data_IF_027979614573
#
_entry.id   IF_027979614573
#
_cell.length_a   1.000
_cell.length_b   1.000
_cell.length_c   1.000
_cell.angle_alpha   90.00
_cell.angle_beta   90.00
_cell.angle_gamma   90.00
#
_symmetry.space_group_name_H-M   'P 1'
#
loop_
_entity.id
_entity.type
_entity.pdbx_description
1 polymer ?
#
# COMPACT_ATOMS: atom_id res chain seq x y z
N UNK A 1 -7.76 8.12 -29.58
CA UNK A 1 -7.72 7.06 -29.50
C UNK A 1 -8.69 6.55 -28.04
N UNK A 2 -9.41 5.62 -28.85
CA UNK A 2 -10.71 5.27 -28.09
C UNK A 2 -9.88 3.91 -27.47
N UNK A 3 -9.71 3.82 -26.36
CA UNK A 3 -8.67 3.11 -25.34
C UNK A 3 -10.39 1.83 -24.47
N UNK A 4 -10.28 1.03 -25.42
CA UNK A 4 -11.61 -0.24 -24.98
C UNK A 4 -10.85 -1.07 -24.00
N UNK A 5 -11.46 -0.66 -22.81
CA UNK A 5 -11.24 -1.42 -21.69
C UNK A 5 -11.82 -2.38 -21.91
N UNK A 6 -11.67 -3.67 -20.85
CA UNK A 6 -12.54 -4.76 -20.57
C UNK A 6 -13.76 -4.35 -19.77
N UNK A 7 -15.01 -5.39 -19.62
CA UNK A 7 -15.53 -4.91 -18.81
C UNK A 7 -15.92 -5.96 -17.90
N UNK A 8 -15.42 -5.81 -16.70
CA UNK A 8 -14.73 -6.64 -15.59
C UNK A 8 -16.28 -7.16 -15.03
N UNK A 9 -16.72 -8.03 -14.63
CA UNK A 9 -17.52 -8.55 -13.66
C UNK A 9 -17.54 -9.26 -12.73
N UNK A 10 -16.35 -9.61 -12.58
CA UNK A 10 -16.12 -9.97 -11.36
C UNK A 10 -14.24 -9.88 -10.92
N UNK A 11 -14.22 -9.72 -9.40
CA UNK A 11 -13.24 -9.06 -8.90
C UNK A 11 -13.02 -10.33 -7.74
N UNK A 12 -11.73 -10.86 -7.44
CA UNK A 12 -11.26 -11.75 -6.51
C UNK A 12 -10.20 -10.75 -6.12
N UNK A 13 -9.86 -10.56 -4.69
CA UNK A 13 -9.28 -9.63 -3.80
C UNK A 13 -8.29 -10.62 -3.08
N UNK A 14 -6.79 -10.70 -2.93
CA UNK A 14 -6.44 -11.37 -1.43
C UNK A 14 -5.43 -10.61 -1.00
N UNK A 15 -5.02 -10.09 0.08
CA UNK A 15 -4.07 -9.29 0.51
C UNK A 15 -3.94 -7.99 0.73
N UNK A 16 -4.84 -6.69 0.19
CA UNK A 16 -4.82 -5.98 -0.34
C UNK A 16 -5.69 -4.80 0.68
N UNK A 17 -5.97 -3.43 0.01
CA UNK A 17 -6.20 -2.61 0.77
C UNK A 17 -6.94 -1.33 -0.16
N UNK A 18 -7.81 -1.71 -1.02
CA UNK A 18 -7.83 -0.92 -2.10
C UNK A 18 -8.71 0.56 -1.52
N UNK A 19 -9.40 0.44 -0.87
CA UNK A 19 -9.68 1.87 -0.31
C UNK A 19 -9.20 2.51 0.24
N UNK A 20 -7.91 2.08 0.93
CA UNK A 20 -7.00 2.92 1.47
C UNK A 20 -5.95 3.25 0.46
N UNK A 21 -6.06 2.64 -0.62
CA UNK A 21 -4.21 3.05 -0.98
C UNK A 21 -5.09 3.46 -2.72
N UNK A 22 -5.83 3.63 -3.17
CA UNK A 22 -6.38 4.36 -4.38
C UNK A 22 -7.00 5.54 -4.31
N UNK A 23 -7.09 6.61 -5.01
CA UNK A 23 -7.14 7.80 -4.87
C UNK A 23 -8.57 8.17 -5.19
N UNK A 24 -9.28 9.16 -4.68
CA UNK A 24 -10.83 9.51 -4.95
C UNK A 24 -11.39 8.24 -4.19
N UNK A 25 -11.41 7.63 -3.34
CA UNK A 25 -12.22 6.63 -2.40
C UNK A 25 -13.53 7.02 -2.53
N UNK A 26 -14.43 8.17 -2.69
CA UNK A 26 -15.47 8.21 -2.93
C UNK A 26 -16.07 7.82 -4.50
N UNK A 27 -15.59 8.16 -5.71
CA UNK A 27 -15.33 7.63 -6.75
C UNK A 27 -15.30 6.07 -6.55
N UNK A 28 -14.24 5.60 -6.16
CA UNK A 28 -14.15 4.14 -6.01
C UNK A 28 -15.54 3.43 -5.44
N UNK A 29 -15.79 4.03 -4.30
CA UNK A 29 -16.79 3.22 -3.81
C UNK A 29 -18.05 3.06 -4.57
N UNK A 30 -18.17 4.43 -5.50
CA UNK A 30 -19.12 3.92 -6.72
C UNK A 30 -19.16 3.30 -7.75
N UNK A 31 -17.48 2.92 -8.20
CA UNK A 31 -16.75 2.07 -9.34
C UNK A 31 -17.34 0.41 -8.54
N UNK A 32 -17.19 0.56 -7.39
CA UNK A 32 -17.16 -0.66 -6.67
C UNK A 32 -17.97 -1.83 -6.91
N UNK A 33 -19.32 -0.75 -7.19
CA UNK A 33 -21.04 -1.31 -7.32
C UNK A 33 -21.06 -2.12 -8.76
N UNK A 34 -19.76 -1.97 -9.66
CA UNK A 34 -19.93 -2.42 -10.88
C UNK A 34 -19.65 -3.67 -11.32
N UNK A 35 -18.99 -4.18 -10.61
CA UNK A 35 -19.21 -5.95 -11.06
C UNK A 35 -20.07 -6.61 -10.20
N UNK A 36 -20.47 -7.66 -11.08
CA UNK A 36 -21.19 -8.69 -10.77
C UNK A 36 -21.17 -9.24 -9.09
N UNK A 37 -19.77 -9.94 -9.00
CA UNK A 37 -19.36 -10.14 -7.92
C UNK A 37 -17.83 -9.48 -7.32
N UNK A 38 -17.82 -9.53 -5.89
CA UNK A 38 -16.66 -9.67 -5.55
C UNK A 38 -16.75 -10.55 -4.14
N UNK A 39 -15.37 -10.99 -4.21
CA UNK A 39 -14.77 -11.96 -3.04
C UNK A 39 -13.53 -11.64 -2.72
N UNK A 40 -13.35 -11.13 -1.05
CA UNK A 40 -12.52 -10.77 -0.44
C UNK A 40 -11.28 -12.45 0.60
N UNK A 41 -10.59 -12.70 0.12
CA UNK A 41 -9.98 -13.10 1.27
C UNK A 41 -9.47 -12.46 2.48
N UNK A 42 -9.35 -12.29 3.03
CA UNK A 42 -8.96 -10.87 4.41
C UNK A 42 -8.79 -12.05 5.74
N UNK A 43 -8.13 -11.35 6.36
CA UNK A 43 -7.91 -11.90 8.19
C UNK A 43 -8.31 -10.59 9.08
N UNK A 44 -8.98 -9.36 8.73
CA UNK A 44 -9.69 -8.27 9.15
C UNK A 44 -10.89 -7.46 8.46
N UNK A 45 -11.58 -6.77 9.24
CA UNK A 45 -13.19 -6.29 8.67
C UNK A 45 -12.19 -4.81 8.19
N UNK A 46 -11.65 -4.95 7.28
CA UNK A 46 -11.11 -3.90 6.38
C UNK A 46 -11.84 -3.25 5.44
N UNK A 47 -12.00 -1.93 5.29
CA UNK A 47 -13.28 -1.09 4.37
C UNK A 47 -13.26 -2.27 3.01
N UNK A 48 -12.03 -2.88 2.34
CA UNK A 48 -12.70 -4.01 1.17
C UNK A 48 -13.42 -4.96 1.24
N UNK A 49 -13.04 -5.46 2.97
CA UNK A 49 -14.05 -6.61 3.32
C UNK A 49 -15.62 -6.21 3.62
N UNK A 50 -15.33 -4.94 4.10
CA UNK A 50 -16.93 -4.23 4.33
C UNK A 50 -17.61 -4.01 3.18
N UNK A 51 -16.80 -4.29 1.68
CA UNK A 51 -17.66 -3.84 0.46
C UNK A 51 -17.40 -4.76 -0.14
N UNK A 52 -17.49 -6.16 0.00
CA UNK A 52 -17.57 -7.21 -0.69
C UNK A 52 -19.00 -7.67 -0.68
N UNK A 53 -19.47 -8.64 -1.72
CA UNK A 53 -20.34 -9.42 -1.56
C UNK A 53 -20.28 -11.17 -0.84
N UNK A 54 -19.01 -11.59 -0.62
CA UNK A 54 -18.10 -12.56 -0.41
C UNK A 54 -17.31 -12.23 0.52
N UNK A 55 -16.94 -12.65 2.29
CA UNK A 55 -15.77 -12.66 2.52
C UNK A 55 -15.28 -14.11 3.50
N UNK A 56 -14.16 -14.43 2.55
CA UNK A 56 -13.44 -15.42 3.21
C UNK A 56 -12.60 -15.68 4.07
N UNK A 57 -12.30 -15.81 5.56
CA UNK A 57 -11.61 -15.24 6.83
C UNK A 57 -10.05 -15.94 6.40
N UNK A 58 -9.35 -15.48 5.98
CA UNK A 58 -7.73 -15.58 5.62
C UNK A 58 -7.04 -15.48 7.01
N UNK A 59 -5.70 -16.85 7.73
CA UNK A 59 -5.36 -16.94 8.57
C UNK A 59 -4.12 -15.89 8.23
N UNK A 60 -3.49 -15.04 9.58
CA UNK A 60 -2.24 -14.55 9.36
C UNK A 60 -1.23 -15.38 9.63
N UNK A 61 -0.11 -14.71 9.13
CA UNK A 61 1.43 -15.51 9.03
C UNK A 61 1.70 -16.23 10.15
N UNK A 62 1.18 -15.74 11.40
CA UNK A 62 1.25 -16.40 12.82
C UNK A 62 0.23 -17.88 13.31
N UNK A 63 -0.49 -18.23 12.07
CA UNK A 63 -1.30 -19.24 12.11
C UNK A 63 -0.93 -20.13 11.19
N UNK A 64 -0.11 -20.02 10.24
CA UNK A 64 0.43 -21.46 9.40
C UNK A 64 2.04 -21.32 9.54
N UNK A 65 2.61 -22.23 8.73
CA UNK A 65 4.05 -21.91 8.48
C UNK A 65 4.50 -21.21 7.10
N UNK A 66 5.56 -21.07 7.06
CA UNK A 66 6.67 -20.14 6.21
C UNK A 66 8.08 -20.37 6.19
N UNK A 67 8.80 -19.77 5.34
CA UNK A 67 10.28 -19.17 5.31
C UNK A 67 10.40 -18.20 4.66
N UNK A 68 10.87 -17.33 5.14
CA UNK A 68 11.30 -16.27 4.13
C UNK A 68 12.95 -15.71 4.57
N UNK A 69 13.13 -15.07 3.63
CA UNK A 69 14.82 -13.92 3.78
C UNK A 69 14.53 -12.41 4.61
N UNK A 70 15.43 -12.44 5.70
CA UNK A 70 15.59 -10.97 5.73
C UNK A 70 16.67 -10.23 5.22
N UNK A 71 16.12 -9.32 4.87
CA UNK A 71 16.89 -7.71 4.34
C UNK A 71 16.85 -8.19 2.98
N UNK A 72 15.69 -6.89 2.23
CA UNK A 72 15.91 -7.36 0.49
C UNK A 72 16.83 -6.71 -0.32
N UNK A 73 17.90 -5.85 0.69
CA UNK A 73 19.17 -5.93 -0.20
C UNK A 73 20.29 -6.54 0.28
N UNK A 74 20.35 -6.93 1.33
CA UNK A 74 21.66 -7.88 2.02
C UNK A 74 21.27 -9.12 2.01
N UNK A 75 20.45 -9.65 1.82
CA UNK A 75 19.65 -10.83 1.94
C UNK A 75 20.13 -11.66 3.29
N UNK A 76 20.57 -10.94 4.20
CA UNK A 76 21.54 -11.69 5.68
C UNK A 76 20.87 -13.07 6.40
N UNK A 77 19.70 -13.19 6.41
CA UNK A 77 18.88 -14.39 6.79
C UNK A 77 18.17 -14.88 6.52
N UNK A 78 17.97 -16.12 6.16
CA UNK A 78 17.21 -17.36 5.79
C UNK A 78 16.04 -17.56 7.63
N UNK A 79 15.12 -17.48 7.92
CA UNK A 79 13.87 -17.40 8.76
C UNK A 79 13.04 -18.54 8.51
N UNK A 80 12.93 -19.29 9.66
CA UNK A 80 11.63 -20.32 9.77
C UNK A 80 10.86 -19.42 10.30
N UNK A 81 9.72 -19.42 9.68
CA UNK A 81 8.45 -18.90 10.49
C UNK A 81 7.36 -19.81 10.52
N UNK A 82 7.97 -20.38 11.91
CA UNK A 82 6.76 -21.38 12.29
C UNK A 82 5.43 -20.86 12.54
N UNK A 83 4.15 -21.50 12.62
CA UNK A 83 2.92 -21.67 13.34
C UNK A 83 3.32 -21.27 14.84
N UNK A 84 2.66 -20.09 15.03
CA UNK A 84 3.00 -19.83 16.73
C UNK A 84 1.20 -20.49 17.27
N UNK A 85 0.20 -19.77 16.80
CA UNK A 85 -0.93 -20.50 16.75
C UNK A 85 -1.60 -20.69 16.23
N UNK A 86 -2.77 -21.57 16.66
CA UNK A 86 -3.71 -22.12 15.20
C UNK A 86 -4.59 -21.14 15.00
N UNK A 87 -5.07 -21.69 13.65
CA UNK A 87 -5.98 -20.52 13.04
C UNK A 87 -7.32 -20.45 13.82
N UNK A 88 -7.30 -19.26 14.09
CA UNK A 88 -8.25 -18.37 14.88
C UNK A 88 -9.61 -18.51 14.39
N UNK A 89 -10.93 -18.86 15.35
CA UNK A 89 -12.42 -19.41 14.66
C UNK A 89 -12.90 -20.33 13.56
N UNK A 90 -13.02 -19.70 12.22
CA UNK A 90 -13.14 -20.42 10.60
C UNK A 90 -11.99 -20.05 9.98
N UNK A 91 -11.01 -19.37 10.70
CA UNK A 91 -10.14 -18.30 9.67
C UNK A 91 -9.37 -20.11 8.51
N UNK A 92 -8.72 -20.02 7.61
CA UNK A 92 -8.63 -20.50 6.75
C UNK A 92 -7.27 -20.13 5.72
N UNK A 93 -5.81 -21.28 5.83
CA UNK A 93 -4.82 -20.60 4.91
C UNK A 93 -5.15 -20.87 3.80
N UNK A 94 -4.86 -19.35 2.72
CA UNK A 94 -5.52 -19.25 1.65
C UNK A 94 -4.87 -20.41 0.60
N UNK A 95 -3.77 -20.95 0.62
CA UNK A 95 -3.22 -22.22 0.18
C UNK A 95 -4.06 -23.32 0.01
N UNK A 96 -5.14 -23.79 1.29
CA UNK A 96 -5.90 -24.77 1.49
C UNK A 96 -7.45 -24.54 0.76
N UNK A 97 -7.71 -22.87 0.73
CA UNK A 97 -8.91 -22.76 0.25
C UNK A 97 -8.73 -22.51 -1.34
N UNK A 98 -7.39 -22.43 -1.45
CA UNK A 98 -7.18 -22.62 -3.51
C UNK A 98 -7.63 -23.65 -3.76
N UNK A 99 -6.77 -24.64 -3.43
CA UNK A 99 -6.30 -26.20 -3.66
C UNK A 99 -7.84 -27.02 -3.24
N UNK A 100 -8.93 -26.60 -2.03
CA UNK A 100 -10.14 -27.13 -2.60
C UNK A 100 -11.46 -26.31 -3.59
N UNK A 101 -10.57 -25.01 -3.96
CA UNK A 101 -11.78 -24.11 -4.94
C UNK A 101 -11.30 -25.01 -6.35
N UNK A 102 -9.90 -25.34 -6.83
CA UNK A 102 -9.71 -26.07 -7.89
C UNK A 102 -10.37 -27.35 -7.87
N UNK A 103 -10.71 -28.02 -7.24
CA UNK A 103 -11.34 -29.58 -7.15
C UNK A 103 -12.83 -28.92 -7.48
N UNK A 104 -13.43 -28.35 -7.18
CA UNK A 104 -14.85 -27.38 -7.34
C UNK A 104 -14.60 -27.12 -8.85
N UNK A 105 -13.73 -26.34 -9.13
CA UNK A 105 -13.65 -25.89 -10.59
C UNK A 105 -13.67 -26.72 -11.46
N UNK A 106 -12.57 -28.06 -11.58
CA UNK A 106 -12.54 -28.96 -12.21
C UNK A 106 -12.40 -30.42 -11.07
N UNK A 107 -12.74 -31.61 -11.60
CA UNK A 107 -12.05 -32.90 -10.94
C UNK A 107 -10.49 -32.95 -10.97
N UNK A 108 -9.88 -33.40 -9.97
CA UNK A 108 -8.67 -33.82 -10.05
C UNK A 108 -7.86 -32.31 -9.71
N UNK A 109 -8.49 -31.09 -9.62
CA UNK A 109 -7.73 -29.72 -9.48
C UNK A 109 -7.30 -29.55 -8.63
N UNK A 110 -7.77 -30.36 -6.65
CA UNK A 110 -6.55 -30.18 -5.99
C UNK A 110 -5.44 -31.00 -6.18
N UNK A 111 -5.58 -32.50 -6.48
CA UNK A 111 -4.07 -32.69 -6.84
C UNK A 111 -3.42 -32.08 -7.92
N UNK A 112 -3.70 -31.55 -9.08
CA UNK A 112 -3.18 -30.11 -9.90
C UNK A 112 -2.39 -29.26 -9.28
N UNK A 113 -3.36 -28.55 -8.22
CA UNK A 113 -2.86 -27.50 -7.57
C UNK A 113 -1.46 -27.46 -6.58
N UNK A 114 -2.16 -28.44 -5.49
CA UNK A 114 -0.75 -28.91 -4.34
C UNK A 114 -0.08 -29.60 -5.17
N UNK A 115 0.24 -30.24 -6.43
CA UNK A 115 0.92 -31.44 -6.57
C UNK A 115 1.57 -32.42 -5.81
N UNK A 116 0.48 -32.47 -4.86
CA UNK A 116 0.34 -33.73 -3.90
C UNK A 116 1.25 -33.53 -2.55
N UNK A 117 1.65 -31.94 -2.55
CA UNK A 117 2.59 -31.47 -1.47
C UNK A 117 2.08 -30.75 -0.63
N UNK A 118 1.92 -31.29 1.27
CA UNK A 118 1.35 -30.35 1.80
C UNK A 118 2.55 -28.79 1.90
N UNK A 119 2.39 -28.40 2.79
CA UNK A 119 2.60 -27.19 2.99
C UNK A 119 3.85 -27.13 3.42
N UNK A 120 4.56 -28.35 4.28
CA UNK A 120 5.92 -28.29 4.83
C UNK A 120 6.95 -28.91 3.68
N UNK A 121 6.19 -29.41 2.40
CA UNK A 121 6.88 -30.00 1.50
C UNK A 121 7.20 -28.97 0.10
N UNK A 122 6.34 -28.24 0.15
CA UNK A 122 6.34 -26.98 -0.47
C UNK A 122 7.76 -25.93 -0.24
N UNK A 123 7.90 -25.66 1.22
CA UNK A 123 8.95 -25.39 1.95
C UNK A 123 9.99 -25.94 1.86
N UNK A 124 10.02 -27.46 1.70
CA UNK A 124 11.36 -27.90 1.82
C UNK A 124 11.72 -27.85 0.02
N UNK A 125 10.69 -27.45 -0.61
CA UNK A 125 11.78 -27.58 -1.93
C UNK A 125 11.62 -26.10 -2.45
N UNK A 126 11.11 -25.34 -1.54
CA UNK A 126 11.55 -24.08 -1.95
C UNK A 126 13.26 -23.75 -1.19
N UNK A 127 13.50 -24.41 0.32
CA UNK A 127 14.44 -24.40 0.56
C UNK A 127 15.97 -25.33 -0.21
N UNK A 128 15.32 -26.42 -0.68
CA UNK A 128 16.18 -27.10 -1.56
C UNK A 128 16.61 -26.47 -3.08
N UNK A 129 15.95 -26.06 -3.33
CA UNK A 129 16.03 -24.90 -4.69
C UNK A 129 17.33 -23.83 -4.09
N UNK A 130 17.06 -22.60 -2.88
CA UNK A 130 18.00 -22.06 -2.45
C UNK A 130 19.34 -23.05 -1.99
N UNK A 131 19.02 -24.12 -1.46
CA UNK A 131 20.65 -24.26 -1.22
C UNK A 131 21.32 -25.20 -3.28
N UNK A 132 20.85 -25.32 -3.26
CA UNK A 132 20.94 -26.16 -4.85
C UNK A 132 21.89 -24.83 -5.39
N UNK A 133 21.38 -23.37 -5.72
CA UNK A 133 21.68 -22.23 -6.00
C UNK A 133 22.62 -21.62 -5.35
N UNK A 134 22.69 -21.48 -3.60
CA UNK A 134 23.79 -21.39 -2.91
C UNK A 134 24.88 -22.00 -3.00
N UNK A 135 24.66 -23.20 -3.32
CA UNK A 135 26.15 -24.21 -2.70
C UNK A 135 26.77 -24.00 -4.28
N UNK A 136 26.35 -23.52 -5.90
CA UNK A 136 26.99 -23.05 -7.24
C UNK A 136 27.97 -21.32 -7.13
N UNK A 137 27.69 -20.79 -5.52
CA UNK A 137 27.95 -19.70 -4.64
C UNK A 137 28.62 -19.80 -3.66
N UNK A 138 29.51 -21.57 -3.15
CA UNK A 138 30.03 -21.17 -2.32
C UNK A 138 28.97 -21.84 -0.87
N UNK A 139 28.32 -21.35 -0.93
CA UNK A 139 27.27 -21.33 0.63
C UNK A 139 26.76 -22.53 0.47
N UNK A 140 26.44 -23.18 1.09
CA UNK A 140 26.32 -24.45 1.95
C UNK A 140 25.40 -24.72 2.56
N UNK A 141 23.86 -24.96 2.92
CA UNK A 141 23.16 -25.15 3.54
C UNK A 141 22.70 -26.22 4.25
N UNK A 142 22.82 -26.08 5.74
CA UNK A 142 22.24 -27.41 6.26
C UNK A 142 21.06 -28.39 5.62
N UNK A 143 20.74 -29.36 5.84
CA UNK A 143 19.19 -30.16 5.35
C UNK A 143 17.88 -28.97 5.89
N UNK A 144 17.01 -29.07 5.07
CA UNK A 144 15.69 -28.78 5.47
C UNK A 144 15.32 -28.73 7.08
N UNK A 145 15.21 -30.44 7.72
CA UNK A 145 15.09 -31.10 9.01
C UNK A 145 15.70 -30.49 9.90
N UNK A 146 16.66 -30.03 9.22
CA UNK A 146 17.90 -29.72 10.27
C UNK A 146 17.95 -27.88 11.06
N UNK A 147 17.56 -27.31 9.88
CA UNK A 147 17.07 -25.90 10.12
C UNK A 147 16.18 -25.62 10.61
N UNK A 148 14.54 -26.50 10.22
CA UNK A 148 13.40 -26.26 10.61
C UNK A 148 13.63 -26.73 12.36
N UNK A 149 14.30 -27.74 12.33
CA UNK A 149 14.41 -28.01 14.02
C UNK A 149 14.48 -27.05 14.79
N UNK A 150 16.16 -26.78 14.30
CA UNK A 150 17.01 -25.35 14.84
C UNK A 150 16.06 -24.75 15.50
N UNK A 151 14.60 -23.67 14.45
CA UNK A 151 13.91 -23.10 14.96
C UNK A 151 14.76 -21.76 15.08
N UNK A 152 15.77 -21.35 14.03
CA UNK A 152 16.71 -20.13 14.68
C UNK A 152 16.72 -19.46 13.11
N UNK A 153 17.38 -17.84 12.92
CA UNK A 153 17.94 -17.34 12.03
C UNK A 153 19.26 -17.96 11.35
N UNK A 154 18.61 -18.55 9.92
CA UNK A 154 20.58 -19.16 9.46
C UNK A 154 20.95 -17.74 8.67
N UNK A 155 21.89 -17.33 9.31
CA UNK A 155 23.13 -15.83 8.88
C UNK A 155 23.39 -16.74 7.41
N UNK A 156 23.31 -16.11 6.36
CA UNK A 156 24.14 -16.33 5.07
C UNK A 156 25.49 -15.23 5.38
N UNK A 157 26.35 -15.93 4.38
CA UNK A 157 28.23 -15.40 4.84
C UNK A 157 28.29 -14.20 3.71
N UNK A 158 28.88 -13.31 4.62
CA UNK A 158 29.10 -11.98 3.49
C UNK A 158 30.34 -12.01 2.56
N UNK A 159 30.16 -11.67 1.64
CA UNK A 159 30.99 -11.27 0.52
C UNK A 159 31.72 -9.87 0.90
N UNK A 160 33.44 -10.04 1.11
CA UNK A 160 33.75 -8.82 1.18
C UNK A 160 33.89 -7.91 -0.08
N UNK A 161 33.62 -8.29 -1.22
CA UNK A 161 33.57 -7.76 -2.18
C UNK A 161 32.45 -7.07 -2.43
N UNK A 162 31.46 -7.73 -2.25
CA UNK A 162 29.80 -6.92 -2.10
C UNK A 162 29.72 -5.37 -1.17
N UNK A 163 30.81 -5.49 -0.37
CA UNK A 163 30.85 -4.51 0.74
C UNK A 163 31.79 -3.20 0.14
N UNK A 164 32.41 -3.45 -1.12
CA UNK A 164 32.98 -2.68 -1.37
C UNK A 164 32.53 -2.06 -2.88
N UNK A 165 31.02 -2.32 -3.17
CA UNK A 165 30.13 -1.84 -4.62
C UNK A 165 29.82 -0.99 -4.13
N UNK A 166 30.61 0.09 -5.81
CA UNK A 166 30.34 1.43 -6.24
C UNK A 166 29.18 1.17 -7.45
N UNK A 167 28.26 1.91 -7.54
CA UNK A 167 26.99 1.70 -8.39
C UNK A 167 27.75 2.42 -9.60
N UNK A 168 27.69 2.27 -11.01
CA UNK A 168 27.91 2.78 -11.84
C UNK A 168 28.99 2.81 -12.14
N UNK A 169 30.42 2.40 -11.23
CA UNK A 169 31.74 2.55 -11.78
C UNK A 169 32.68 2.37 -12.70
N UNK A 170 31.68 0.89 -13.37
CA UNK A 170 32.65 0.78 -14.43
C UNK A 170 31.92 1.41 -15.53
N UNK A 171 30.51 1.30 -15.84
CA UNK A 171 30.80 2.79 -16.70
C UNK A 171 31.12 3.25 -16.78
N UNK A 172 31.42 4.31 -15.60
CA UNK A 172 31.94 5.91 -15.66
C UNK A 172 33.67 5.35 -16.04
N UNK A 173 33.93 4.14 -15.43
CA UNK A 173 35.36 3.63 -16.45
C UNK A 173 35.92 3.04 -17.39
N UNK A 174 34.80 2.48 -18.07
CA UNK A 174 34.80 2.44 -19.57
C UNK A 174 33.59 1.82 -19.92
N UNK A 175 32.75 3.36 -20.61
CA UNK A 175 31.30 3.18 -20.93
C UNK A 175 31.16 2.68 -22.93
N UNK A 176 32.01 2.68 -23.10
CA UNK A 176 32.09 1.88 -24.16
C UNK A 176 31.96 0.26 -24.24
N UNK A 177 32.76 -0.41 -23.47
CA UNK A 177 32.64 -1.48 -22.89
C UNK A 177 31.38 -2.02 -22.09
N UNK A 178 31.28 -1.02 -21.20
CA UNK A 178 30.17 -1.21 -20.27
C UNK A 178 28.71 0.01 -20.48
N UNK A 179 27.91 -0.11 -21.60
CA UNK A 179 27.25 0.66 -22.17
C UNK A 179 26.14 0.60 -20.89
N UNK A 180 25.27 1.57 -20.96
CA UNK A 180 24.34 1.54 -20.16
C UNK A 180 22.98 1.29 -21.42
N UNK A 181 21.70 0.28 -20.84
CA UNK A 181 20.81 -0.05 -22.00
C UNK A 181 19.58 0.98 -22.22
N UNK A 182 20.24 1.78 -23.30
CA UNK A 182 19.83 2.77 -23.68
C UNK A 182 20.11 2.50 -25.00
N UNK A 183 19.38 3.86 -26.27
CA UNK A 183 19.74 3.42 -27.49
C UNK A 183 20.95 4.34 -27.83
N UNK A 184 21.64 4.46 -27.26
CA UNK A 184 23.01 6.01 -27.18
C UNK A 184 23.91 4.94 -26.43
N UNK A 185 23.48 4.10 -25.34
CA UNK A 185 24.66 3.14 -24.57
C UNK A 185 25.17 4.27 -23.53
N UNK A 186 24.66 5.81 -23.43
CA UNK A 186 24.81 6.24 -22.20
C UNK A 186 23.45 7.04 -21.97
N UNK A 187 23.98 8.13 -20.43
CA UNK A 187 22.36 8.84 -20.07
C UNK A 187 21.68 9.56 -21.09
N UNK A 188 20.73 9.27 -21.30
CA UNK A 188 19.94 10.42 -22.51
C UNK A 188 19.02 11.34 -21.73
N UNK A 189 19.67 12.52 -21.54
CA UNK A 189 19.41 13.71 -21.08
C UNK A 189 17.89 14.35 -21.84
N UNK A 190 17.84 13.80 -23.60
CA UNK A 190 17.16 14.11 -24.28
C UNK A 190 16.98 12.51 -25.37
N UNK A 191 15.51 12.02 -25.06
CA UNK A 191 15.32 10.91 -25.65
C UNK A 191 14.49 11.27 -26.62
N UNK A 192 15.08 11.35 -28.00
CA UNK A 192 14.54 11.31 -29.63
C UNK A 192 12.94 10.35 -29.37
N UNK A 193 13.39 8.87 -28.92
CA UNK A 193 12.09 8.15 -28.66
C UNK A 193 10.52 8.42 -28.09
N UNK A 194 10.82 9.33 -27.03
CA UNK A 194 9.90 9.87 -25.96
C UNK A 194 9.51 10.89 -27.03
N UNK A 195 10.13 12.07 -27.27
CA UNK A 195 9.77 13.26 -28.44
C UNK A 195 9.04 12.60 -29.48
N UNK A 196 9.25 11.43 -29.97
CA UNK A 196 8.41 10.65 -31.50
C UNK A 196 7.10 10.26 -30.95
N UNK A 197 6.42 10.22 -29.80
CA UNK A 197 5.13 9.93 -29.21
C UNK A 197 4.70 11.20 -29.33
N UNK A 198 5.09 12.20 -29.45
CA UNK A 198 4.42 13.71 -29.35
C UNK A 198 3.17 13.78 -27.96
N UNK A 199 3.12 13.26 -27.46
CA UNK A 199 3.12 13.15 -25.51
C UNK A 199 3.44 14.61 -25.03
N UNK A 200 2.28 15.96 -24.92
CA UNK A 200 2.50 16.83 -24.50
C UNK A 200 2.62 17.02 -22.66
N UNK A 201 2.48 15.79 -22.27
CA UNK A 201 2.53 15.59 -21.13
C UNK A 201 3.75 15.39 -20.38
N UNK A 202 4.47 14.14 -21.83
CA UNK A 202 6.13 13.67 -21.23
C UNK A 202 6.82 14.28 -22.48
N UNK A 203 7.55 15.18 -22.23
CA UNK A 203 8.55 15.85 -23.81
C UNK A 203 9.67 15.02 -23.82
N UNK A 204 10.18 14.96 -24.62
CA UNK A 204 11.74 14.45 -24.68
C UNK A 204 12.73 14.29 -24.19
N UNK A 205 13.02 15.84 -23.42
CA UNK A 205 13.83 15.93 -22.21
C UNK A 205 12.59 16.45 -20.82
N UNK A 206 13.62 16.29 -19.49
CA UNK A 206 13.20 16.88 -18.41
C UNK A 206 12.43 18.49 -18.78
N UNK A 207 11.56 18.76 -18.05
CA UNK A 207 10.60 20.17 -18.11
C UNK A 207 9.49 20.32 -16.88
N UNK A 208 10.02 21.47 -16.82
CA UNK A 208 8.92 22.18 -15.43
C UNK A 208 7.40 22.05 -16.61
N UNK A 209 6.38 21.25 -16.51
CA UNK A 209 5.04 21.43 -16.89
C UNK A 209 4.32 21.59 -15.27
N UNK A 210 3.25 22.72 -15.93
CA UNK A 210 2.24 23.23 -14.45
C UNK A 210 1.54 22.24 -14.06
N UNK A 211 1.32 21.41 -12.80
CA UNK A 211 0.64 20.47 -12.01
C UNK A 211 -0.84 20.89 -12.59
N UNK A 212 -1.64 19.45 -12.17
CA UNK A 212 -3.17 19.89 -12.45
C UNK A 212 -3.20 20.67 -10.81
N UNK A 213 -3.04 20.43 -9.51
CA UNK A 213 -3.85 21.31 -8.61
C UNK A 213 -1.84 21.28 -7.53
N UNK A 214 -1.50 22.45 -7.28
CA UNK A 214 -0.82 22.71 -6.64
C UNK A 214 -0.51 24.00 -5.82
N UNK A 215 -0.39 24.60 -5.16
CA UNK A 215 -0.27 25.91 -4.28
C UNK A 215 -0.73 26.99 -5.16
N UNK A 216 0.36 26.98 -6.57
CA UNK A 216 0.12 28.22 -7.00
C UNK A 216 -0.93 28.36 -8.27
N UNK A 217 -2.07 27.15 -7.69
CA UNK A 217 -3.65 27.34 -8.51
C UNK A 217 -4.71 27.19 -8.00
N UNK A 218 -4.24 27.35 -6.25
CA UNK A 218 -5.25 26.92 -4.87
C UNK A 218 -6.19 28.26 -4.88
N UNK A 219 -7.03 27.82 -4.96
CA UNK A 219 -8.43 29.02 -4.58
C UNK A 219 -8.03 29.44 -3.17
N UNK A 220 -8.80 30.75 -3.12
CA UNK A 220 -8.84 31.45 -1.76
C UNK A 220 -9.16 30.52 -0.39
N UNK A 221 -8.13 30.30 0.54
CA UNK A 221 -7.84 29.78 1.64
C UNK A 221 -7.62 28.13 1.75
N UNK A 222 -7.37 27.92 0.24
CA UNK A 222 -6.95 26.05 0.24
C UNK A 222 -5.60 26.02 0.84
N UNK A 223 -4.98 25.11 1.35
CA UNK A 223 -3.34 24.88 1.50
C UNK A 223 -3.12 23.59 0.41
N UNK A 224 -2.12 23.07 0.46
CA UNK A 224 -1.23 22.04 -0.16
C UNK A 224 -2.22 21.13 1.08
N UNK A 225 -2.59 19.57 0.56
CA UNK A 225 -2.29 18.68 1.17
C UNK A 225 -1.09 17.56 0.75
N UNK A 226 -0.36 16.88 2.22
CA UNK A 226 0.28 15.95 1.50
C UNK A 226 0.13 14.26 2.71
N UNK A 227 0.19 13.57 1.42
CA UNK A 227 -0.16 11.88 2.13
C UNK A 227 0.30 10.97 2.36
N UNK A 228 1.74 11.48 3.23
CA UNK A 228 2.84 10.87 3.42
C UNK A 228 2.53 9.39 4.06
N UNK A 229 3.24 8.27 3.69
CA UNK A 229 3.43 7.46 4.30
C UNK A 229 3.26 7.28 5.99
N UNK A 230 2.62 6.64 7.11
CA UNK A 230 2.23 6.31 8.18
C UNK A 230 3.82 6.39 8.86
N UNK A 231 4.01 6.56 10.48
CA UNK A 231 5.09 6.21 10.96
C UNK A 231 5.16 4.90 11.69
N UNK A 232 3.85 5.20 12.07
CA UNK A 232 3.30 4.15 13.02
C UNK A 232 2.55 2.61 13.00
N UNK A 233 2.43 2.60 11.06
CA UNK A 233 1.66 1.37 10.69
C UNK A 233 2.24 1.15 9.52
N UNK A 234 2.55 -0.17 8.97
CA UNK A 234 2.18 -0.28 7.49
C UNK A 234 1.38 -0.11 6.58
N UNK A 235 1.49 0.91 6.18
CA UNK A 235 0.23 2.00 5.30
C UNK A 235 -1.15 1.47 5.79
N UNK A 236 -2.00 0.42 5.97
CA UNK A 236 -3.58 0.48 6.70
C UNK A 236 -3.64 -0.58 7.75
N UNK A 237 -2.30 -1.85 7.49
CA UNK A 237 -1.84 -2.76 8.28
C UNK A 237 -1.70 -2.12 9.91
N UNK A 238 -2.29 -2.49 10.82
CA UNK A 238 -2.72 -2.48 12.32
C UNK A 238 -3.21 -0.49 12.65
N UNK A 239 -4.38 -0.56 12.14
CA UNK A 239 -4.50 0.92 12.16
C UNK A 239 -5.92 0.14 12.70
N UNK A 240 -6.72 -1.08 13.08
CA UNK A 240 -7.26 -0.92 14.13
C UNK A 240 -6.73 -1.35 15.25
N UNK A 241 -5.65 -1.63 15.95
CA UNK A 241 -4.75 -2.23 17.00
C UNK A 241 -4.84 -1.28 17.54
N UNK A 242 -4.14 -1.72 18.94
CA UNK A 242 -3.93 -0.68 19.95
C UNK A 242 -2.96 0.51 19.53
N UNK A 243 -2.34 -0.35 18.85
CA UNK A 243 -0.91 0.71 18.49
C UNK A 243 -1.44 2.16 18.17
N UNK A 244 -2.88 2.33 17.36
CA UNK A 244 -3.97 3.41 17.71
C UNK A 244 -3.56 4.27 18.97
N UNK A 245 -3.79 3.94 19.83
CA UNK A 245 -3.92 4.97 20.75
C UNK A 245 -2.80 5.94 21.33
N UNK A 246 -1.77 5.13 20.45
CA UNK A 246 0.17 6.54 20.65
C UNK A 246 0.02 7.77 19.68
N UNK A 247 -1.31 7.56 18.63
CA UNK A 247 -1.04 8.90 17.40
C UNK A 247 -2.53 9.50 17.26
N UNK A 248 -3.65 8.76 17.33
CA UNK A 248 -4.87 8.99 17.27
C UNK A 248 -5.21 10.53 18.06
N UNK A 249 -5.58 11.56 17.36
CA UNK A 249 -6.35 12.39 18.00
C UNK A 249 -7.74 12.42 18.06
N UNK A 250 -8.06 13.47 19.30
CA UNK A 250 -9.52 13.31 19.86
C UNK A 250 -10.07 11.57 18.75
N UNK A 251 -9.76 10.45 18.90
CA UNK A 251 -9.59 9.16 18.24
C UNK A 251 -9.76 9.38 16.64
N UNK A 252 -9.40 10.48 15.70
CA UNK A 252 -9.25 10.29 14.45
C UNK A 252 -7.96 10.21 14.28
N UNK A 253 -7.61 10.44 12.91
CA UNK A 253 -6.20 10.50 12.26
C UNK A 253 -5.59 11.57 12.35
N UNK A 254 -4.78 11.83 13.12
CA UNK A 254 -3.37 13.14 13.24
C UNK A 254 -3.83 13.67 11.60
N UNK A 255 -3.63 15.33 11.90
CA UNK A 255 -3.79 16.16 10.66
C UNK A 255 -2.76 17.35 11.56
N UNK A 256 -1.00 17.19 10.71
CA UNK A 256 -0.32 18.11 11.00
C UNK A 256 -0.48 19.68 10.72
N UNK A 257 -0.36 20.18 11.56
CA UNK A 257 -0.78 21.68 11.11
C UNK A 257 0.02 23.00 11.84
N UNK A 258 0.31 23.86 11.32
CA UNK A 258 1.71 25.05 11.74
C UNK A 258 0.76 25.96 12.46
N UNK A 259 1.12 26.35 13.53
CA UNK A 259 0.59 27.48 14.70
C UNK A 259 -0.10 28.20 13.93
N UNK A 260 0.67 29.02 13.12
CA UNK A 260 -0.05 29.93 12.59
C UNK A 260 -1.30 29.90 11.73
N UNK A 261 -1.71 28.70 10.80
CA UNK A 261 -2.53 28.44 10.13
C UNK A 261 -3.46 28.13 11.29
N UNK A 262 -3.25 27.23 12.57
CA UNK A 262 -4.28 27.13 13.45
C UNK A 262 -4.51 27.97 13.68
N UNK A 263 -4.00 28.86 14.31
CA UNK A 263 -4.63 30.16 15.18
C UNK A 263 -5.48 31.35 14.02
N UNK A 264 -4.62 30.84 12.76
CA UNK A 264 -6.07 32.22 12.44
C UNK A 264 -7.43 31.61 12.00
N UNK A 265 -7.46 29.97 12.28
CA UNK A 265 -9.06 29.26 12.01
C UNK A 265 -9.20 29.07 13.31
N UNK A 266 -8.71 29.81 14.50
CA UNK A 266 -9.25 28.97 15.64
C UNK A 266 -8.93 28.13 16.18
N UNK A 267 -8.44 27.04 15.41
CA UNK A 267 -7.70 26.00 16.16
C UNK A 267 -6.81 25.57 16.86
N UNK A 268 -6.32 24.78 18.39
CA UNK A 268 -6.05 24.27 19.05
C UNK A 268 -5.74 23.11 18.68
N UNK A 269 -4.22 22.64 19.20
CA UNK A 269 -3.93 21.08 19.62
C UNK A 269 -5.02 20.33 19.72
N UNK A 270 -5.55 19.23 19.52
CA UNK A 270 -6.24 18.18 20.12
C UNK A 270 -7.85 18.38 19.64
N UNK A 271 -8.01 19.84 18.91
CA UNK A 271 -9.61 19.98 18.07
C UNK A 271 -9.55 18.71 16.81
N UNK A 272 -11.15 18.21 16.61
CA UNK A 272 -11.52 17.72 15.71
C UNK A 272 -11.07 18.99 14.31
N UNK A 273 -11.22 18.26 13.25
CA UNK A 273 -11.08 19.28 12.45
C UNK A 273 -11.41 18.49 11.24
N UNK A 274 -12.77 19.71 10.18
CA UNK A 274 -12.99 18.94 9.08
C UNK A 274 -11.99 19.44 8.05
N UNK A 275 -11.86 18.59 6.77
CA UNK A 275 -10.85 18.68 5.85
C UNK A 275 -11.25 18.29 4.61
N UNK A 276 -11.47 19.31 3.53
CA UNK A 276 -12.78 18.91 2.34
C UNK A 276 -11.94 19.53 1.07
N UNK A 277 -12.74 18.93 0.27
CA UNK A 277 -12.90 19.69 -1.08
C UNK A 277 -13.71 18.93 -2.26
N UNK A 278 -13.82 19.35 -3.42
CA UNK A 278 -14.87 19.25 -4.36
C UNK A 278 -15.02 17.57 -4.37
N UNK A 279 -14.33 16.54 -3.58
CA UNK A 279 -14.19 15.17 -4.21
C UNK A 279 -14.61 14.78 -2.39
N UNK A 280 -14.38 15.39 -1.50
CA UNK A 280 -15.11 14.86 -0.14
C UNK A 280 -14.96 15.81 0.68
N UNK A 281 -14.92 14.88 1.90
CA UNK A 281 -14.61 15.71 3.51
C UNK A 281 -14.75 14.49 4.23
N UNK A 282 -13.32 15.09 5.35
CA UNK A 282 -12.50 13.73 6.19
C UNK A 282 -13.05 14.67 7.33
N UNK A 283 -12.84 13.71 8.99
CA UNK A 283 -12.69 14.07 10.13
C UNK A 283 -11.06 13.71 10.76
N UNK A 284 -10.24 14.86 11.20
CA UNK A 284 -9.04 14.16 11.31
C UNK A 284 -8.92 14.94 12.66
N UNK A 285 -8.03 14.59 14.02
CA UNK A 285 -7.40 15.49 14.77
C UNK A 285 -6.35 16.60 14.61
N UNK A 286 -6.57 17.77 15.17
CA UNK A 286 -5.67 18.90 14.62
C UNK A 286 -4.23 18.46 15.96
N UNK A 287 -2.66 18.10 15.15
CA UNK A 287 -1.25 18.02 15.73
C UNK A 287 -0.88 19.07 15.47
N UNK A 288 -0.79 20.47 16.13
CA UNK A 288 0.06 21.74 16.05
C UNK A 288 1.39 21.72 16.08
N UNK A 289 2.37 21.57 15.51
CA UNK A 289 3.52 22.06 15.53
C UNK A 289 4.37 22.57 14.30
N UNK A 290 5.42 23.65 15.21
CA UNK A 290 6.36 24.13 14.01
C UNK A 290 7.12 22.84 12.70
N UNK A 291 6.46 22.31 12.92
CA UNK A 291 7.56 21.06 11.97
C UNK A 291 7.24 20.61 10.42
N UNK A 292 6.09 21.98 10.28
CA UNK A 292 5.72 22.02 9.35
C UNK A 292 5.09 23.32 8.51
N UNK A 293 5.65 23.39 7.40
CA UNK A 293 5.74 25.22 6.29
C UNK A 293 4.35 25.69 7.02
N UNK A 294 4.20 26.95 7.15
CA UNK A 294 3.35 27.60 7.27
C UNK A 294 2.07 28.13 6.21
N UNK A 295 0.87 28.50 6.21
CA UNK A 295 0.15 29.00 4.70
C UNK A 295 0.26 27.90 3.73
N UNK A 296 1.06 26.91 3.82
CA UNK A 296 1.52 26.06 2.48
C UNK A 296 0.81 24.75 2.31
N UNK A 297 0.91 24.07 3.98
CA UNK A 297 0.75 22.79 3.70
C UNK A 297 0.36 22.25 5.04
N UNK A 298 -0.48 21.51 5.07
CA UNK A 298 -1.21 20.60 6.07
C UNK A 298 -0.81 18.48 5.88
N UNK A 299 -0.15 17.94 6.69
CA UNK A 299 -0.28 16.36 6.50
C UNK A 299 -1.35 15.92 6.98
N UNK A 300 -1.68 14.42 6.39
CA UNK A 300 -2.45 13.65 6.75
C UNK A 300 -1.78 12.21 6.31
N UNK A 301 -1.19 11.30 7.19
CA UNK A 301 -0.99 10.07 6.55
C UNK A 301 -1.55 9.72 5.72
N UNK A 302 -1.70 8.84 4.65
CA UNK A 302 -1.85 7.51 4.27
C UNK A 302 -2.33 6.17 5.23
N UNK A 303 -3.29 5.29 4.65
CA UNK A 303 -4.11 3.96 5.89
C UNK A 303 -4.89 4.21 6.51
N UNK A 304 -5.19 5.36 6.55
CA UNK A 304 -6.56 5.74 7.53
C UNK A 304 -7.83 4.48 7.29
N UNK A 305 -8.51 4.18 7.88
CA UNK A 305 -9.67 2.71 7.37
C UNK A 305 -10.31 4.13 6.98
N UNK A 306 -10.94 4.04 5.92
CA UNK A 306 -12.46 4.81 5.65
C UNK A 306 -13.82 4.36 6.61
N UNK A 307 -14.30 5.71 7.07
CA UNK A 307 -15.20 5.66 7.29
C UNK A 307 -16.42 6.90 7.09
N UNK A 308 -17.08 6.47 6.10
CA UNK A 308 -17.76 7.18 5.63
C UNK A 308 -19.27 7.18 6.17
N UNK A 309 -19.90 8.34 6.68
CA UNK A 309 -21.23 8.46 6.54
C UNK A 309 -22.30 7.72 5.57
N UNK A 310 -23.27 6.61 5.91
CA UNK A 310 -23.77 6.11 4.65
C UNK A 310 -24.84 6.95 3.94
N UNK A 311 -24.96 8.42 3.72
CA UNK A 311 -25.08 9.76 2.97
C UNK A 311 -24.63 9.60 1.93
N UNK A 312 -24.27 9.56 0.25
CA UNK A 312 -23.81 10.06 -0.72
C UNK A 312 -23.06 11.34 -0.43
N UNK A 313 -21.74 11.40 -0.31
CA UNK A 313 -21.33 12.69 0.03
C UNK A 313 -20.44 12.76 1.09
N UNK A 314 -21.06 11.46 2.56
CA UNK A 314 -21.12 11.92 3.75
C UNK A 314 -19.77 11.88 4.12
N UNK A 315 -19.54 12.44 5.17
CA UNK A 315 -18.32 12.95 5.99
C UNK A 315 -17.39 11.07 6.30
N UNK A 316 -16.51 11.82 6.20
CA UNK A 316 -15.82 10.62 6.89
C UNK A 316 -15.68 10.70 8.10
N UNK A 317 -15.80 9.66 9.08
CA UNK A 317 -15.47 10.12 10.00
C UNK A 317 -14.23 9.74 10.68
N UNK A 318 -13.28 8.84 9.72
CA UNK A 318 -11.89 9.02 10.22
C UNK A 318 -10.98 9.84 8.94
N UNK A 319 -10.09 9.49 9.30
CA UNK A 319 -8.91 10.74 8.27
C UNK A 319 -8.71 9.95 7.24
N UNK A 320 -9.66 9.03 6.52
CA UNK A 320 -8.91 8.24 5.02
C UNK A 320 -8.39 9.87 3.33
N UNK A 321 -7.36 10.01 3.96
CA UNK A 321 -6.66 11.13 3.44
C UNK A 321 -7.45 10.96 1.65
N UNK A 322 -6.80 9.68 1.20
CA UNK A 322 -7.57 9.26 0.11
C UNK A 322 -8.87 9.88 -0.63
N UNK A 323 -9.67 10.03 0.23
CA UNK A 323 -10.99 10.82 0.07
C UNK A 323 -10.66 12.45 -1.10
N UNK A 324 -9.79 12.24 -0.72
CA UNK A 324 -9.72 14.24 -1.10
C UNK A 324 -8.52 14.43 -2.23
N UNK A 325 -7.80 13.10 -2.52
CA UNK A 325 -6.70 12.62 -3.60
C UNK A 325 -7.33 12.59 -4.90
N UNK A 326 -6.66 13.18 -5.80
CA UNK A 326 -7.17 13.06 -7.46
C UNK A 326 -6.74 11.93 -7.90
N UNK A 327 -7.96 10.79 -8.85
CA UNK A 327 -7.55 9.51 -9.43
C UNK A 327 -6.94 10.29 -10.37
N UNK A 328 -5.51 10.45 -10.89
CA UNK A 328 -5.26 11.07 -12.18
C UNK A 328 -3.87 10.03 -12.82
N UNK A 329 -3.63 9.85 -13.85
CA UNK A 329 -2.77 9.10 -14.50
C UNK A 329 -1.84 10.53 -14.32
N UNK A 330 -0.27 9.55 -14.09
CA UNK A 330 1.07 10.94 -14.37
C UNK A 330 1.94 11.33 -15.08
N UNK A 331 0.94 10.91 -16.65
CA UNK A 331 1.34 11.09 -17.68
C UNK A 331 0.56 9.74 -18.95
N UNK A 332 0.65 10.27 -19.72
CA UNK A 332 0.32 9.18 -21.02
C UNK A 332 1.35 8.64 -21.24
N UNK A 333 2.55 8.42 -20.98
CA UNK A 333 3.74 7.61 -21.14
C UNK A 333 4.06 6.55 -19.40
N UNK A 334 3.89 7.20 -18.46
CA UNK A 334 3.84 6.60 -17.00
C UNK A 334 2.61 5.86 -16.74
N UNK A 335 1.30 6.53 -16.79
CA UNK A 335 0.10 5.91 -16.21
C UNK A 335 0.17 5.64 -14.92
N UNK A 336 0.79 6.08 -13.99
CA UNK A 336 1.28 5.82 -12.97
C UNK A 336 0.43 6.60 -11.80
N UNK A 337 0.44 6.56 -10.62
CA UNK A 337 -0.95 7.29 -9.76
C UNK A 337 0.09 8.76 -9.35
N UNK A 338 -0.69 9.60 -8.99
CA UNK A 338 -0.65 10.71 -8.73
C UNK A 338 -1.41 11.65 -7.45
N UNK A 339 -1.41 10.56 -7.02
CA UNK A 339 -2.50 10.70 -5.57
C UNK A 339 -1.61 11.64 -4.61
N UNK A 340 -0.22 12.07 -4.56
CA UNK A 340 0.24 13.17 -3.21
C UNK A 340 -0.01 14.19 -3.56
N UNK A 341 -1.23 14.57 -4.91
CA UNK A 341 -1.10 16.06 -4.94
C UNK A 341 -2.19 16.46 -4.39
N UNK A 342 -3.13 17.29 -3.73
CA UNK A 342 -4.12 17.79 -3.54
C UNK A 342 -3.92 18.84 -2.70
N UNK A 343 -5.43 19.34 -3.25
CA UNK A 343 -5.57 20.97 -2.53
C UNK A 343 -6.77 20.72 -1.90
N UNK A 344 -6.66 21.45 -0.47
CA UNK A 344 -8.04 21.66 0.74
C UNK A 344 -8.41 22.74 1.41
N UNK A 345 -9.71 23.04 1.72
CA UNK A 345 -9.74 23.62 2.96
C UNK A 345 -9.96 22.86 4.22
N UNK A 346 -9.50 23.64 5.31
CA UNK A 346 -9.91 22.97 6.56
C UNK A 346 -10.33 24.04 7.33
N UNK A 347 -11.10 23.65 8.37
CA UNK A 347 -11.95 24.08 9.49
C UNK A 347 -11.74 23.43 11.17
N UNK A 348 -12.19 24.21 12.14
CA UNK A 348 -12.63 23.39 13.22
C UNK A 348 -13.67 22.80 13.16
N UNK A 349 -14.11 21.47 13.27
CA UNK A 349 -15.26 20.83 13.25
C UNK A 349 -16.34 21.42 14.58
N UNK A 350 -16.97 21.94 13.96
CA UNK A 350 -18.19 22.53 14.92
C UNK A 350 -19.82 21.19 15.04
N UNK A 351 -19.82 20.54 14.09
CA UNK A 351 -21.13 19.78 13.80
C UNK A 351 -21.29 18.30 14.88
N UNK A 352 -21.89 17.92 14.76
CA UNK A 352 -22.73 17.12 16.13
C UNK A 352 -21.02 16.05 16.39
N UNK A 353 -20.71 15.40 17.46
CA UNK A 353 -20.14 14.13 17.73
C UNK A 353 -20.32 12.71 16.75
N UNK A 354 -20.22 12.69 15.98
CA UNK A 354 -19.37 11.12 14.75
C UNK A 354 -18.94 10.52 15.73
N UNK A 355 -19.45 9.42 15.94
CA UNK A 355 -18.82 7.92 16.54
C UNK A 355 -18.27 7.13 15.49
N UNK A 356 -16.95 6.96 15.79
CA UNK A 356 -16.20 6.17 14.81
C UNK A 356 -16.23 4.52 14.62
N UNK A 357 -17.08 4.38 13.63
CA UNK A 357 -17.46 2.90 13.87
C UNK A 357 -16.24 1.90 12.41
N UNK A 358 -15.17 2.84 12.22
CA UNK A 358 -14.32 2.02 11.36
C UNK A 358 -13.65 0.25 11.56
N UNK A 359 -13.64 0.33 12.93
CA UNK A 359 -12.86 -0.67 13.83
C UNK A 359 -14.13 -1.66 14.08
N UNK A 360 -15.25 -1.02 14.24
CA UNK A 360 -16.73 -1.95 14.37
C UNK A 360 -16.26 -3.24 13.63
N UNK A 361 -16.73 -4.50 14.47
CA UNK A 361 -17.20 -5.77 13.43
C UNK A 361 -18.48 -4.96 12.84
N UNK A 362 -18.73 -5.67 11.35
CA UNK A 362 -19.89 -5.67 10.94
C UNK A 362 -21.20 -6.23 11.99
N UNK A 363 -22.49 -5.34 11.72
CA UNK A 363 -23.40 -6.49 12.80
C UNK A 363 -23.62 -7.60 12.18
N UNK A 364 -23.97 -8.93 13.09
CA UNK A 364 -24.43 -9.88 12.76
C UNK A 364 -25.34 -10.16 12.13
N UNK A 365 -26.10 -10.13 11.20
CA UNK A 365 -27.16 -10.89 10.81
C UNK A 365 -28.14 -11.40 11.33
#
# INVERSE_FOLDING_TARGET
>A
MDRRFPDIRFIWWAGGANFTHHQDTNRLIRAWQKPDLVVISECFWTAAAKHADIVLPATTSYERNDLTMTGDYSHQHLAPMKQVVLPQYEARNDFDVFAELSERWESGGYARFTEGKSELAWLETFYNIAAQRGASQGVTLPPFSAFWQANRLLEMPENPANAQFVRFADFRRDPDNHPLKTASGKIEIYSARIASYGYADCPGHPMWLVPDEWHGNADAGQVQLLSAHPAHRLHSQLNYSSLRERYAVAGREPMTIHPQDATARGIIDGDTVRVWNHRGQILAGAVVTEGIRPGVVVCIHEGAWPDPEPTAGGICKNGAVNILTKDLASSRLGNGCAGNTALVWFEKYTGPALPLTAFDPPANS
#
